data_IF_162653408128
#
_entry.id   IF_162653408128
#
_cell.length_a   1.000
_cell.length_b   1.000
_cell.length_c   1.000
_cell.angle_alpha   90.00
_cell.angle_beta   90.00
_cell.angle_gamma   90.00
#
_symmetry.space_group_name_H-M   'P 1'
#
loop_
_entity.id
_entity.type
_entity.pdbx_description
1 polymer ?
#
# COMPACT_ATOMS: atom_id res chain seq x y z
N UNK A 1 -21.86 17.96 26.27
CA UNK A 1 -21.32 16.75 25.64
C UNK A 1 -20.85 17.14 23.77
N UNK A 2 -19.02 17.18 24.22
CA UNK A 2 -18.49 17.29 22.64
C UNK A 2 -18.65 15.72 22.09
N UNK A 3 -19.19 15.94 20.48
CA UNK A 3 -19.33 14.44 19.73
C UNK A 3 -18.02 14.67 19.10
N UNK A 4 -17.05 13.72 19.20
CA UNK A 4 -15.69 14.25 18.43
C UNK A 4 -16.08 13.14 16.97
N UNK A 5 -16.82 13.40 16.01
CA UNK A 5 -16.49 12.46 14.36
C UNK A 5 -15.62 12.89 13.42
N UNK A 6 -15.35 11.88 13.10
CA UNK A 6 -14.61 12.74 11.90
C UNK A 6 -13.78 11.02 11.17
N UNK A 7 -12.75 11.81 9.66
CA UNK A 7 -12.34 10.92 8.80
C UNK A 7 -11.08 10.93 9.31
N UNK A 8 -10.04 9.75 9.60
CA UNK A 8 -8.62 9.78 9.44
C UNK A 8 -7.76 9.13 9.11
N UNK A 9 -6.56 8.79 8.75
CA UNK A 9 -5.78 7.77 8.38
C UNK A 9 -5.19 6.97 9.28
N UNK A 10 -4.90 6.05 9.24
CA UNK A 10 -4.42 4.78 10.00
C UNK A 10 -3.69 3.84 9.27
N UNK A 11 -2.83 2.68 10.01
CA UNK A 11 -2.47 1.86 9.73
C UNK A 11 -1.09 1.83 8.63
N UNK A 12 -0.62 2.72 8.64
CA UNK A 12 0.80 2.81 7.37
C UNK A 12 1.50 1.65 7.01
N UNK A 13 1.28 0.88 5.92
CA UNK A 13 2.08 -0.48 5.42
C UNK A 13 2.45 -0.11 4.02
N UNK A 14 3.25 -0.98 4.02
CA UNK A 14 4.05 -1.20 2.72
C UNK A 14 4.56 0.33 1.77
N UNK A 15 5.48 1.01 2.73
CA UNK A 15 6.46 2.10 2.29
C UNK A 15 7.36 1.94 1.63
N UNK A 16 6.86 2.78 -0.09
CA UNK A 16 8.11 2.44 -0.95
C UNK A 16 8.23 4.28 -1.31
N UNK A 17 9.45 4.29 -1.36
CA UNK A 17 9.86 5.56 -1.30
C UNK A 17 8.95 6.74 -0.47
N UNK A 18 8.65 7.70 -1.33
CA UNK A 18 7.68 8.39 -0.29
C UNK A 18 6.25 8.15 -0.19
N UNK A 19 5.43 6.90 -1.12
CA UNK A 19 4.41 6.26 -1.16
C UNK A 19 4.37 5.41 0.40
N UNK A 20 3.11 5.52 1.11
CA UNK A 20 2.38 4.33 1.89
C UNK A 20 1.21 4.08 1.67
N UNK A 21 0.87 2.67 1.84
CA UNK A 21 -1.03 2.50 1.95
C UNK A 21 -1.29 3.03 3.55
N UNK A 22 -1.95 3.23 3.13
CA UNK A 22 -3.19 3.69 4.27
C UNK A 22 -4.04 4.03 4.14
N UNK A 23 -5.03 3.67 5.38
CA UNK A 23 -6.68 3.01 5.38
C UNK A 23 -7.20 4.14 6.47
N UNK A 24 -7.93 4.93 5.52
CA UNK A 24 -9.03 6.20 6.36
C UNK A 24 -10.40 5.12 7.22
N UNK A 25 -10.34 5.39 8.24
CA UNK A 25 -11.35 5.03 9.04
C UNK A 25 -12.17 6.11 9.65
N UNK A 26 -13.79 5.76 9.53
CA UNK A 26 -14.07 6.71 10.59
C UNK A 26 -13.96 6.62 12.34
N UNK A 27 -14.01 7.55 12.93
CA UNK A 27 -13.39 7.52 14.26
C UNK A 27 -14.33 8.33 14.93
N UNK A 28 -14.93 7.94 16.52
CA UNK A 28 -15.12 8.77 17.07
C UNK A 28 -14.16 8.87 18.62
N UNK A 29 -13.74 9.92 18.71
CA UNK A 29 -12.62 10.49 19.76
C UNK A 29 -11.42 9.87 19.23
N UNK A 30 -11.16 10.06 17.98
CA UNK A 30 -9.40 9.50 17.63
C UNK A 30 -9.79 8.15 17.66
N UNK A 31 -10.55 7.03 17.86
CA UNK A 31 -10.54 5.87 17.64
C UNK A 31 -11.17 4.88 16.55
N UNK A 32 -10.49 4.53 15.54
CA UNK A 32 -11.05 4.14 14.42
C UNK A 32 -11.95 2.80 14.71
N UNK A 33 -13.25 3.45 14.16
CA UNK A 33 -14.25 2.39 13.82
C UNK A 33 -14.56 1.56 13.07
N UNK A 34 -15.24 1.82 12.06
CA UNK A 34 -15.04 1.39 10.42
C UNK A 34 -14.60 1.93 9.49
N UNK A 35 -13.37 1.03 8.91
CA UNK A 35 -12.53 1.37 7.38
C UNK A 35 -13.60 2.01 6.52
N UNK A 36 -12.95 3.26 5.84
CA UNK A 36 -14.05 3.56 4.89
C UNK A 36 -13.32 3.14 3.22
N UNK A 37 -12.21 3.63 3.07
CA UNK A 37 -11.49 3.32 2.10
C UNK A 37 -9.92 3.06 2.65
N UNK A 38 -8.91 2.54 1.50
CA UNK A 38 -7.60 2.49 1.20
C UNK A 38 -7.18 3.04 0.14
N UNK A 39 -5.62 3.92 0.34
CA UNK A 39 -5.56 5.16 -0.51
C UNK A 39 -3.47 4.70 -0.71
N UNK A 40 -3.29 4.61 -1.45
CA UNK A 40 -1.47 5.27 -1.38
C UNK A 40 -1.41 6.52 -1.35
N UNK A 41 -0.93 7.15 0.13
CA UNK A 41 -0.51 8.25 0.09
C UNK A 41 0.84 8.49 0.45
N UNK A 42 1.18 9.94 -0.69
CA UNK A 42 2.60 10.57 -0.71
C UNK A 42 2.66 11.40 0.62
N UNK A 43 3.98 11.26 0.90
CA UNK A 43 3.99 12.24 2.09
C UNK A 43 4.67 13.78 1.79
N UNK A 44 5.11 13.66 0.79
CA UNK A 44 5.63 15.03 0.04
C UNK A 44 4.98 15.98 -0.23
N UNK A 45 4.06 15.46 -1.34
CA UNK A 45 2.72 16.28 -2.25
C UNK A 45 1.32 15.62 -1.46
N UNK A 46 1.56 14.90 -0.50
CA UNK A 46 -0.12 14.59 0.11
C UNK A 46 -1.24 14.08 -0.80
N UNK A 47 -0.61 13.94 -2.37
CA UNK A 47 -1.20 13.60 -2.85
C UNK A 47 -1.90 11.93 -2.30
N UNK A 48 -3.01 11.63 -2.81
CA UNK A 48 -3.60 10.03 -2.53
C UNK A 48 -4.32 9.69 -3.28
N UNK A 49 -3.93 8.42 -3.69
CA UNK A 49 -4.80 7.71 -4.83
C UNK A 49 -5.38 6.78 -4.12
N UNK A 50 -6.98 6.77 -4.60
CA UNK A 50 -7.91 5.34 -3.81
C UNK A 50 -7.54 3.69 -4.52
N UNK A 51 -7.54 3.18 -3.67
CA UNK A 51 -7.16 1.64 -4.13
C UNK A 51 -8.90 0.96 -4.37
N UNK A 52 -8.50 0.07 -5.63
CA UNK A 52 -9.86 -0.97 -5.86
C UNK A 52 -10.43 -1.35 -5.07
N UNK A 53 -10.25 -1.74 -3.23
CA UNK A 53 -10.35 -2.28 -2.52
C UNK A 53 -9.53 -1.98 -0.93
N UNK A 54 -9.78 -2.50 -0.18
CA UNK A 54 -9.49 -2.35 1.44
C UNK A 54 -8.28 -3.22 1.32
N UNK A 55 -7.02 -2.53 1.78
CA UNK A 55 -5.68 -3.29 1.68
C UNK A 55 -5.91 -3.87 3.66
N UNK A 56 -6.35 -5.15 3.65
CA UNK A 56 -6.72 -5.84 4.87
C UNK A 56 -5.56 -5.65 5.80
N UNK A 57 -4.33 -5.69 5.17
CA UNK A 57 -3.29 -5.46 6.45
C UNK A 57 -3.05 -4.50 6.81
N UNK A 58 -3.22 -3.56 6.04
CA UNK A 58 -3.26 -1.34 6.34
C UNK A 58 -4.67 -1.51 7.58
N UNK A 59 -6.00 -2.10 7.47
CA UNK A 59 -6.89 -2.13 8.54
C UNK A 59 -6.58 -2.63 9.68
N UNK A 60 -6.19 -4.17 9.69
CA UNK A 60 -5.36 -4.64 10.83
C UNK A 60 -4.66 -3.73 11.43
N UNK A 61 -3.43 -3.69 11.17
CA UNK A 61 -2.66 -2.29 11.59
C UNK A 61 -3.09 -1.32 11.91
N UNK A 62 -4.08 -1.09 11.37
CA UNK A 62 -4.78 0.34 11.97
C UNK A 62 -5.40 -0.21 13.20
N UNK A 63 -6.38 -1.03 13.23
CA UNK A 63 -6.91 -1.53 14.36
C UNK A 63 -5.69 -1.46 15.64
N UNK A 64 -4.81 -2.87 15.41
CA UNK A 64 -3.93 -3.15 16.35
C UNK A 64 -3.04 -2.03 16.68
N UNK A 65 -2.46 -0.86 16.12
CA UNK A 65 -1.85 0.03 15.88
C UNK A 65 -2.56 1.10 17.77
N UNK A 66 -3.73 0.87 17.79
CA UNK A 66 -4.88 1.91 18.18
C UNK A 66 -5.10 1.72 20.04
N UNK A 67 -5.75 0.05 19.55
CA UNK A 67 -6.53 -0.55 20.48
C UNK A 67 -5.25 -1.58 21.54
N UNK A 68 -4.48 -1.72 20.80
CA UNK A 68 -2.99 -2.94 21.86
C UNK A 68 -2.92 -1.87 22.39
N UNK A 69 -2.45 -0.91 22.71
CA UNK A 69 -2.09 0.51 23.39
C UNK A 69 -2.67 0.74 24.35
N UNK A 70 -4.33 0.72 24.31
CA UNK A 70 -5.35 0.80 24.79
C UNK A 70 -5.53 0.11 25.66
N UNK A 71 -5.49 -1.10 25.15
CA UNK A 71 -5.93 -2.38 26.19
C UNK A 71 -4.40 -2.47 27.66
N UNK A 72 -3.27 -2.66 26.81
CA UNK A 72 -2.24 -2.44 27.40
C UNK A 72 -2.18 -1.69 28.87
N UNK A 73 -2.59 0.01 28.43
CA UNK A 73 -2.78 1.16 29.60
C UNK A 73 -3.59 0.41 30.49
N UNK A 74 -4.91 0.09 30.03
CA UNK A 74 -5.78 -0.43 30.86
C UNK A 74 -5.38 -2.01 31.88
N UNK A 75 -4.66 -3.09 31.33
CA UNK A 75 -4.28 -3.73 31.66
C UNK A 75 -3.44 -3.40 33.01
N UNK A 76 -2.37 -2.43 32.56
CA UNK A 76 -1.40 -1.74 33.54
C UNK A 76 -1.78 -1.38 34.63
N UNK A 77 -2.84 0.05 34.20
CA UNK A 77 -3.40 0.62 35.22
C UNK A 77 -4.73 -0.17 36.33
N UNK A 78 -4.95 -1.59 36.16
CA UNK A 78 -5.95 -2.39 36.78
C UNK A 78 -4.50 -3.24 37.43
N UNK A 79 -3.46 -3.48 37.08
CA UNK A 79 -2.23 -3.77 37.47
C UNK A 79 -2.09 -3.27 39.05
N UNK A 80 -1.72 -1.60 38.84
CA UNK A 80 -1.35 -0.75 39.16
C UNK A 80 -2.55 -0.32 40.92
N UNK A 81 -4.10 -0.83 40.22
CA UNK A 81 -4.67 0.02 41.46
C UNK A 81 -4.79 -1.57 42.34
N UNK A 82 -3.91 -2.71 42.28
CA UNK A 82 -4.26 -4.07 43.54
C UNK A 82 -5.13 -5.06 42.70
N UNK A 83 -5.85 -4.83 41.42
CA UNK A 83 -6.45 -5.85 41.27
C UNK A 83 -5.78 -6.53 40.28
N UNK A 84 -4.39 -6.69 40.34
CA UNK A 84 -3.96 -7.08 38.94
C UNK A 84 -3.13 -9.03 39.58
N UNK A 85 -4.20 -9.63 38.36
CA UNK A 85 -4.05 -11.06 38.34
C UNK A 85 -2.79 -11.38 37.35
N UNK A 86 -2.31 -12.16 37.49
CA UNK A 86 -0.88 -12.71 36.45
C UNK A 86 -1.94 -12.93 34.97
N UNK A 87 -2.91 -12.58 34.99
CA UNK A 87 -3.59 -12.98 34.07
C UNK A 87 -3.55 -11.17 33.18
N UNK A 88 -3.76 -10.12 33.54
CA UNK A 88 -3.95 -9.01 33.39
C UNK A 88 -2.42 -8.92 33.24
N UNK A 89 -1.55 -8.98 34.03
CA UNK A 89 0.04 -8.59 33.14
C UNK A 89 0.13 -9.45 32.31
N UNK A 90 0.08 -10.28 31.76
CA UNK A 90 0.16 -11.38 30.75
C UNK A 90 -0.66 -10.77 29.24
N UNK A 91 -2.03 -10.71 29.89
CA UNK A 91 -2.47 -9.21 28.44
C UNK A 91 -1.65 -8.23 28.33
N UNK A 92 -1.38 -7.57 28.78
CA UNK A 92 -0.84 -5.92 28.57
C UNK A 92 0.55 -6.23 28.24
N UNK A 93 1.56 -7.51 28.19
CA UNK A 93 2.54 -7.94 28.11
C UNK A 93 2.48 -8.57 26.59
N UNK A 94 1.08 -9.43 26.58
CA UNK A 94 1.06 -9.90 24.86
C UNK A 94 0.40 -8.35 23.84
N UNK A 95 -0.13 -7.74 24.52
CA UNK A 95 -0.82 -6.48 23.45
C UNK A 95 0.67 -5.67 23.49
N UNK A 96 1.56 -5.33 24.11
CA UNK A 96 2.69 -4.91 23.85
C UNK A 96 3.49 -5.42 22.30
N UNK A 97 3.92 -6.82 23.03
CA UNK A 97 4.36 -7.27 21.95
C UNK A 97 3.53 -7.44 20.33
N UNK A 98 2.37 -7.83 20.85
CA UNK A 98 1.28 -7.92 19.29
C UNK A 98 1.63 -6.58 18.28
N UNK A 99 1.21 -5.28 19.49
CA UNK A 99 2.22 -3.88 18.50
C UNK A 99 3.24 -3.57 18.34
N UNK A 100 4.25 -4.13 18.41
CA UNK A 100 5.72 -4.23 18.04
C UNK A 100 5.49 -4.94 16.83
N UNK A 101 4.98 -6.12 17.08
CA UNK A 101 5.30 -6.81 15.88
C UNK A 101 4.83 -6.13 14.38
N UNK A 102 3.29 -5.53 14.47
CA UNK A 102 2.91 -4.64 13.57
C UNK A 102 3.60 -3.74 12.89
N UNK A 103 5.16 -3.47 13.20
CA UNK A 103 6.18 -2.68 12.63
C UNK A 103 7.11 -3.54 12.34
N UNK A 104 7.56 -4.33 12.94
CA UNK A 104 8.34 -5.77 12.40
C UNK A 104 7.92 -6.01 10.88
N UNK A 105 6.23 -6.86 11.17
CA UNK A 105 5.83 -7.34 10.20
C UNK A 105 5.42 -6.97 8.87
N UNK A 106 5.29 -5.65 8.82
CA UNK A 106 5.24 -4.38 7.96
C UNK A 106 6.43 -4.71 6.75
N UNK A 107 7.75 -4.14 7.51
CA UNK A 107 9.01 -4.20 6.97
C UNK A 107 9.05 -5.92 6.58
N UNK A 108 8.64 -6.66 7.12
CA UNK A 108 9.54 -8.09 6.19
C UNK A 108 8.35 -8.93 5.59
N UNK A 109 7.01 -8.34 5.25
CA UNK A 109 5.84 -8.68 4.59
C UNK A 109 5.92 -8.28 2.97
N UNK A 110 6.78 -7.33 2.76
CA UNK A 110 7.01 -6.62 1.43
C UNK A 110 7.17 -7.75 0.24
N UNK A 111 6.13 -7.45 -0.23
CA UNK A 111 5.95 -8.30 -1.68
C UNK A 111 7.24 -7.77 -2.99
N UNK A 112 8.02 -8.73 -2.65
CA UNK A 112 9.09 -7.85 -3.70
C UNK A 112 8.75 -7.56 -5.21
N UNK A 113 7.93 -8.13 -5.95
CA UNK A 113 7.73 -7.92 -7.08
C UNK A 113 7.05 -6.36 -7.25
N UNK A 114 5.67 -6.05 -6.53
CA UNK A 114 5.08 -5.17 -6.21
C UNK A 114 5.45 -4.15 -5.51
N UNK A 115 6.84 -4.03 -4.89
CA UNK A 115 7.29 -2.91 -4.06
C UNK A 115 8.31 -2.35 -5.21
N UNK A 116 8.80 -3.65 -6.48
CA UNK A 116 10.01 -2.87 -7.60
C UNK A 116 8.83 -2.42 -8.59
N UNK A 117 8.03 -2.62 -9.05
CA UNK A 117 6.69 -2.12 -9.80
C UNK A 117 6.37 -0.84 -9.24
N UNK A 118 6.22 -0.67 -8.03
CA UNK A 118 6.44 0.90 -7.40
C UNK A 118 7.46 1.47 -7.46
N UNK A 119 8.74 1.12 -7.21
CA UNK A 119 10.31 1.91 -7.51
C UNK A 119 9.53 2.31 -8.77
N UNK A 120 9.69 1.23 -10.23
CA UNK A 120 9.61 1.94 -11.42
C UNK A 120 8.43 3.07 -11.39
N UNK A 121 7.49 2.84 -10.99
CA UNK A 121 6.43 4.43 -11.06
C UNK A 121 7.30 5.51 -10.59
N UNK A 122 7.95 4.92 -8.82
CA UNK A 122 8.61 6.42 -8.34
C UNK A 122 9.80 6.81 -9.84
N UNK A 123 10.47 6.02 -10.09
CA UNK A 123 11.43 6.75 -10.96
C UNK A 123 10.81 7.27 -12.31
N UNK A 124 9.99 6.68 -12.90
CA UNK A 124 9.00 7.84 -14.17
C UNK A 124 8.11 9.02 -13.73
N UNK A 125 7.26 8.95 -12.92
CA UNK A 125 6.03 9.43 -12.27
C UNK A 125 6.36 10.00 -10.97
N UNK A 126 7.36 9.92 -10.39
CA UNK A 126 7.47 10.77 -8.97
C UNK A 126 6.91 10.17 -7.72
N UNK A 127 5.96 8.93 -8.38
CA UNK A 127 4.88 8.21 -6.96
C UNK A 127 4.75 7.04 -7.26
N UNK A 128 5.17 6.24 -5.91
CA UNK A 128 4.95 4.48 -6.18
C UNK A 128 3.61 4.04 -5.21
N UNK A 129 3.13 3.70 -6.61
CA UNK A 129 2.10 3.13 -6.64
C UNK A 129 2.05 2.15 -7.91
N UNK A 130 0.73 0.91 -7.48
CA UNK A 130 0.90 0.07 -8.53
C UNK A 130 -0.19 0.31 -9.35
N UNK A 131 -0.36 0.30 -10.38
CA UNK A 131 -1.31 0.78 -11.38
C UNK A 131 -2.38 -0.42 -10.96
N UNK A 132 -2.61 -1.69 -11.35
CA UNK A 132 -3.24 -2.88 -10.82
C UNK A 132 -4.38 -2.35 -9.65
N UNK A 133 -3.55 -2.05 -8.41
CA UNK A 133 -4.34 -1.49 -7.26
C UNK A 133 -4.77 -0.57 -7.03
N UNK A 134 -4.76 0.37 -8.42
CA UNK A 134 -5.24 2.07 -8.15
C UNK A 134 -6.54 1.77 -8.60
N UNK A 135 -7.64 2.94 -8.10
CA UNK A 135 -8.75 3.35 -8.87
C UNK A 135 -8.62 3.81 -9.86
N UNK A 136 -7.91 4.46 -10.01
CA UNK A 136 -7.53 5.85 -11.10
C UNK A 136 -6.98 5.16 -12.15
N UNK A 137 -7.02 5.60 -12.99
CA UNK A 137 -6.82 4.53 -14.52
C UNK A 137 -5.57 5.88 -15.09
N UNK A 138 -4.20 5.11 -14.56
CA UNK A 138 -2.72 6.09 -15.21
C UNK A 138 -2.32 5.88 -16.58
N UNK A 139 -3.11 4.71 -17.31
CA UNK A 139 -3.03 4.18 -18.81
C UNK A 139 -2.44 5.89 -19.81
N UNK A 140 -3.36 7.31 -19.68
CA UNK A 140 -3.38 7.59 -19.91
C UNK A 140 -2.01 8.43 -20.06
N UNK A 141 -1.27 8.41 -18.96
CA UNK A 141 -0.19 9.44 -18.36
C UNK A 141 1.33 7.93 -18.83
N UNK A 142 0.83 6.98 -19.07
CA UNK A 142 2.06 6.08 -19.03
C UNK A 142 2.08 6.15 -20.92
N UNK A 143 1.04 6.31 -21.43
CA UNK A 143 1.25 6.10 -23.15
C UNK A 143 1.76 7.61 -23.66
N UNK A 144 1.38 8.45 -22.78
CA UNK A 144 1.61 10.08 -23.14
C UNK A 144 3.12 9.60 -22.86
N UNK A 145 4.03 9.41 -21.69
CA UNK A 145 5.34 9.31 -21.64
C UNK A 145 5.94 8.60 -22.37
N UNK A 146 5.65 7.30 -23.02
CA UNK A 146 6.16 6.38 -23.76
C UNK A 146 6.03 7.00 -25.19
N UNK A 147 5.20 7.59 -25.28
CA UNK A 147 5.18 8.64 -26.52
C UNK A 147 6.31 9.89 -26.70
N UNK A 148 6.17 9.90 -25.58
CA UNK A 148 7.67 11.60 -25.16
C UNK A 148 8.89 11.42 -26.19
N UNK A 149 9.24 9.72 -25.50
CA UNK A 149 10.39 9.00 -26.54
C UNK A 149 10.59 8.72 -28.27
N UNK A 150 9.11 8.54 -28.50
CA UNK A 150 9.14 8.33 -30.32
C UNK A 150 8.31 8.93 -30.86
N UNK A 151 8.73 9.35 -32.32
CA UNK A 151 8.09 10.34 -33.13
C UNK A 151 6.72 9.33 -34.04
N UNK A 152 6.66 8.24 -33.34
CA UNK A 152 5.80 7.34 -34.65
C UNK A 152 4.11 7.09 -33.11
N UNK A 153 3.29 6.85 -33.52
CA UNK A 153 1.87 7.40 -33.03
C UNK A 153 2.15 5.74 -32.21
N UNK A 154 1.65 5.35 -31.13
CA UNK A 154 1.69 4.24 -30.27
C UNK A 154 0.38 3.15 -30.81
N UNK A 155 0.68 1.95 -31.49
CA UNK A 155 -0.19 1.12 -31.04
C UNK A 155 -0.98 0.97 -29.88
N UNK A 156 -2.29 0.61 -29.99
CA UNK A 156 -3.06 0.10 -28.39
C UNK A 156 -2.70 -0.74 -27.49
N UNK A 157 -2.05 -1.83 -28.59
CA UNK A 157 -1.08 -3.03 -27.74
C UNK A 157 0.18 -2.91 -27.37
N UNK A 158 1.08 -1.70 -28.19
CA UNK A 158 2.51 -1.64 -27.74
C UNK A 158 3.13 -2.32 -26.96
N UNK A 159 2.75 -2.07 -25.41
CA UNK A 159 3.16 -3.13 -24.03
C UNK A 159 3.22 -4.19 -24.19
N UNK A 160 2.57 -4.74 -24.80
CA UNK A 160 2.39 -6.59 -24.98
C UNK A 160 3.60 -7.11 -25.94
N UNK A 161 4.14 -6.54 -26.70
CA UNK A 161 5.15 -6.34 -27.55
C UNK A 161 6.33 -6.01 -27.25
N UNK A 162 6.29 -4.90 -26.35
CA UNK A 162 7.36 -4.70 -26.21
C UNK A 162 7.96 -5.19 -24.72
N UNK A 163 6.85 -6.07 -23.58
CA UNK A 163 7.30 -6.61 -22.66
C UNK A 163 7.78 -8.26 -22.98
N UNK A 164 7.22 -8.60 -24.35
CA UNK A 164 8.17 -9.71 -24.86
C UNK A 164 9.47 -9.60 -25.94
N UNK A 165 9.49 -8.38 -25.93
CA UNK A 165 11.04 -7.97 -26.64
C UNK A 165 12.36 -8.17 -26.22
N UNK A 166 12.97 -8.78 -26.34
CA UNK A 166 14.62 -9.01 -25.46
C UNK A 166 15.23 -7.41 -26.08
N UNK A 167 14.85 -6.88 -27.11
CA UNK A 167 15.90 -5.81 -28.04
C UNK A 167 15.20 -4.37 -27.49
N UNK A 168 14.11 -4.62 -26.85
CA UNK A 168 13.42 -3.09 -26.28
C UNK A 168 13.96 -2.36 -25.41
N UNK A 169 14.44 -1.32 -24.81
CA UNK A 169 15.36 0.05 -24.08
C UNK A 169 14.74 -1.00 -22.63
N UNK A 170 15.50 -0.61 -21.64
CA UNK A 170 15.21 -0.79 -20.05
C UNK A 170 13.77 0.38 -19.66
N UNK A 171 13.48 1.27 -20.34
CA UNK A 171 12.66 2.26 -20.28
C UNK A 171 11.54 1.90 -20.74
N UNK A 172 11.51 1.63 -22.00
CA UNK A 172 10.56 1.60 -22.85
C UNK A 172 9.88 0.16 -21.96
N UNK A 173 10.27 -1.48 -21.45
CA UNK A 173 10.05 -2.50 -21.21
C UNK A 173 9.65 -1.98 -19.61
N UNK A 174 10.11 -1.22 -18.95
CA UNK A 174 9.64 -0.92 -17.57
C UNK A 174 8.39 -0.09 -17.64
N UNK A 175 7.94 0.71 -18.70
CA UNK A 175 6.78 1.22 -19.24
C UNK A 175 5.78 0.57 -19.37
N UNK A 176 6.27 -0.22 -20.25
CA UNK A 176 5.35 -1.54 -20.64
C UNK A 176 4.75 -2.77 -19.71
N UNK A 177 5.47 -2.70 -18.93
CA UNK A 177 4.96 -3.58 -17.44
C UNK A 177 4.36 -2.74 -16.79
N UNK A 178 4.23 -1.55 -16.28
CA UNK A 178 3.79 -0.59 -15.80
C UNK A 178 1.83 -0.43 -16.74
N UNK A 179 2.18 -0.34 -17.79
CA UNK A 179 1.17 -0.25 -19.02
C UNK A 179 0.11 -1.28 -19.20
N UNK A 180 0.74 -2.46 -18.73
CA UNK A 180 0.39 -3.83 -18.90
C UNK A 180 -0.51 -4.08 -17.34
N UNK A 181 0.11 -3.51 -16.09
CA UNK A 181 -0.50 -3.39 -14.74
C UNK A 181 -2.20 -2.91 -14.96
N UNK A 182 -1.92 -1.89 -15.97
CA UNK A 182 -3.53 -1.27 -15.88
C UNK A 182 -4.40 -2.30 -16.73
N UNK A 183 -4.05 -3.00 -17.34
CA UNK A 183 -5.25 -4.11 -17.71
C UNK A 183 -5.57 -5.00 -16.58
N UNK A 184 -6.17 -4.75 -15.67
CA UNK A 184 -6.91 -5.75 -14.95
C UNK A 184 -7.70 -6.55 -15.19
N UNK A 185 -7.84 -7.23 -16.57
CA UNK A 185 -9.03 -7.87 -17.16
C UNK A 185 -8.43 -8.95 -17.43
N UNK A 186 -7.05 -8.98 -17.84
CA UNK A 186 -6.38 -10.45 -18.15
C UNK A 186 -5.49 -10.61 -17.16
N UNK A 187 -5.68 -11.54 -16.31
CA UNK A 187 -5.16 -12.53 -15.73
C UNK A 187 -3.97 -12.58 -15.83
N UNK A 188 -3.95 -13.39 -17.19
CA UNK A 188 -2.43 -13.98 -17.50
C UNK A 188 -1.27 -12.85 -17.90
N UNK A 189 -1.72 -12.31 -18.28
CA UNK A 189 -0.77 -10.68 -18.46
C UNK A 189 -0.12 -10.33 -17.41
N UNK A 190 -1.03 -10.30 -15.67
CA UNK A 190 -0.57 -9.67 -14.54
C UNK A 190 0.53 -10.69 -13.95
N UNK A 191 -0.13 -12.08 -14.33
CA UNK A 191 1.17 -13.19 -13.72
C UNK A 191 2.75 -13.07 -14.61
N UNK A 192 2.54 -12.56 -15.94
CA UNK A 192 3.55 -12.35 -16.72
C UNK A 192 4.92 -11.35 -16.51
N UNK A 193 3.74 -10.02 -16.17
CA UNK A 193 4.30 -9.12 -15.62
C UNK A 193 5.08 -9.25 -13.92
N UNK A 194 4.34 -10.42 -13.22
CA UNK A 194 4.95 -10.37 -12.23
C UNK A 194 6.04 -10.98 -12.34
N UNK A 195 6.42 -12.17 -12.56
CA UNK A 195 7.13 -13.36 -12.95
C UNK A 195 8.43 -12.71 -13.86
N UNK A 196 8.21 -11.53 -14.76
CA UNK A 196 9.62 -10.72 -15.31
C UNK A 196 9.79 -10.09 -14.13
N UNK A 197 9.07 -8.97 -13.41
CA UNK A 197 9.76 -8.29 -12.64
C UNK A 197 10.31 -9.17 -11.69
N UNK A 198 10.17 -10.40 -10.79
CA UNK A 198 10.87 -11.61 -10.32
C UNK A 198 12.21 -11.69 -11.09
N UNK A 199 11.97 -12.25 -12.22
CA UNK A 199 13.69 -12.61 -13.33
C UNK A 199 14.78 -11.08 -12.79
N UNK A 200 13.88 -10.18 -13.37
CA UNK A 200 14.92 -8.52 -12.75
C UNK A 200 15.63 -8.74 -11.84
N UNK A 201 15.02 -9.33 -10.49
CA UNK A 201 15.67 -9.21 -9.10
C UNK A 201 17.23 -9.51 -9.32
#
# INVERSE_FOLDING_TARGET
MLFIWGKRSYGSVQSVGNTSVKTVFGHFWYLPLFPMASYYVESKSKACYKLNGFNWRSVLFGYLRVWLPLVAAIALLMTYAGDGSLVVGAVAALSIAAFVSTYIYDKKSREQDVAKLREMMQRHFGVAIDPYACLDNLQAEIDQKSQAGTTESLEANWYKSAIKDAFASKQTQELALLRARCDQQDQSLQQQVLEKVARAA
#
